data_IF_671305422210
#
_entry.id   IF_671305422210
#
_cell.length_a   1.000
_cell.length_b   1.000
_cell.length_c   1.000
_cell.angle_alpha   90.00
_cell.angle_beta   90.00
_cell.angle_gamma   90.00
#
_symmetry.space_group_name_H-M   'P 1'
#
loop_
_entity.id
_entity.type
_entity.pdbx_description
1 polymer ?
#
# COMPACT_ATOMS: atom_id res chain seq x y z
N UNK A 1 5.73 4.05 18.64
CA UNK A 1 4.85 2.99 18.08
C UNK A 1 4.25 2.39 19.08
N UNK A 2 2.84 2.61 19.07
CA UNK A 2 2.01 1.79 20.42
C UNK A 2 2.04 -0.45 19.90
N UNK A 3 1.11 -0.74 20.97
CA UNK A 3 1.68 -2.60 20.84
C UNK A 3 0.51 -2.50 19.38
N UNK A 4 -0.67 -1.86 19.53
CA UNK A 4 -1.51 -2.45 18.49
C UNK A 4 -0.79 -1.91 16.67
N UNK A 5 -0.38 -1.11 17.03
CA UNK A 5 0.67 -0.70 15.69
C UNK A 5 1.85 -1.51 15.47
N UNK A 6 2.54 -2.07 16.03
CA UNK A 6 3.63 -2.56 16.46
C UNK A 6 3.27 -4.16 16.10
N UNK A 7 2.21 -4.60 16.71
CA UNK A 7 2.00 -6.22 16.21
C UNK A 7 1.18 -6.09 14.62
N UNK A 8 0.34 -5.09 13.77
CA UNK A 8 -0.40 -4.53 12.62
C UNK A 8 1.36 -4.93 11.67
N UNK A 9 1.89 -3.91 11.90
CA UNK A 9 3.31 -4.45 11.29
C UNK A 9 4.13 -5.51 11.21
N UNK A 10 4.15 -6.32 12.15
CA UNK A 10 4.71 -7.41 12.35
C UNK A 10 4.02 -8.35 11.32
N UNK A 11 2.39 -8.54 11.45
CA UNK A 11 1.13 -9.40 10.90
C UNK A 11 1.65 -9.13 9.09
N UNK A 12 1.46 -7.53 8.87
CA UNK A 12 1.70 -7.48 7.25
C UNK A 12 3.11 -7.91 7.15
N UNK A 13 4.13 -7.98 7.83
CA UNK A 13 5.81 -8.32 7.53
C UNK A 13 5.53 -9.93 6.36
N UNK A 14 4.79 -10.35 7.75
CA UNK A 14 4.51 -12.20 8.07
C UNK A 14 3.74 -12.26 6.85
N UNK A 15 2.70 -11.29 6.55
CA UNK A 15 1.73 -11.73 5.21
C UNK A 15 2.58 -11.32 4.46
N UNK A 16 3.44 -10.09 3.68
CA UNK A 16 3.89 -10.18 2.71
C UNK A 16 5.13 -10.90 2.58
N UNK A 17 5.94 -11.79 3.85
CA UNK A 17 7.01 -12.38 3.18
C UNK A 17 6.12 -13.88 2.61
N UNK A 18 5.10 -14.27 2.97
CA UNK A 18 4.04 -15.42 1.84
C UNK A 18 3.68 -14.93 0.65
N UNK A 19 3.28 -13.77 0.94
CA UNK A 19 2.85 -13.29 -0.78
C UNK A 19 4.36 -13.24 -1.61
N UNK A 20 5.45 -12.59 -0.70
CA UNK A 20 6.50 -13.04 -1.87
C UNK A 20 7.45 -14.34 -2.34
N UNK A 21 6.81 -15.57 -1.59
CA UNK A 21 7.18 -16.77 -1.81
C UNK A 21 6.16 -16.84 -2.65
N UNK A 22 4.96 -16.73 -2.48
CA UNK A 22 4.18 -17.36 -3.49
C UNK A 22 4.16 -16.62 -4.84
N UNK A 23 4.54 -15.84 -4.93
CA UNK A 23 4.96 -14.94 -6.24
C UNK A 23 6.02 -14.75 -6.89
N UNK A 24 7.37 -15.55 -6.05
CA UNK A 24 8.33 -15.21 -6.37
C UNK A 24 9.05 -14.33 -6.39
N UNK A 25 8.08 -13.24 -5.63
CA UNK A 25 9.36 -12.13 -5.31
C UNK A 25 10.48 -11.90 -3.84
N UNK A 26 10.99 -11.50 -3.70
CA UNK A 26 11.83 -11.01 -2.64
C UNK A 26 11.67 -11.08 -1.06
N UNK A 27 11.69 -12.18 -0.17
CA UNK A 27 11.02 -12.46 0.86
C UNK A 27 11.55 -11.42 1.96
N UNK A 28 12.97 -11.50 1.78
CA UNK A 28 13.33 -10.29 2.92
C UNK A 28 13.14 -8.54 2.54
N UNK A 29 13.01 -8.31 1.33
CA UNK A 29 12.38 -6.87 0.99
C UNK A 29 11.16 -6.76 1.36
N UNK A 30 10.57 -7.88 1.07
CA UNK A 30 8.79 -8.03 1.57
C UNK A 30 8.67 -8.02 2.77
N UNK A 31 9.58 -8.27 4.06
CA UNK A 31 9.65 -8.54 5.50
C UNK A 31 10.14 -6.85 5.72
N UNK A 32 10.47 -6.71 5.26
CA UNK A 32 11.57 -5.09 5.88
C UNK A 32 10.36 -3.74 5.69
N UNK A 33 10.05 -4.35 4.17
CA UNK A 33 8.91 -3.05 3.65
C UNK A 33 7.10 -3.69 4.36
N UNK A 34 7.21 -4.50 4.61
CA UNK A 34 5.87 -4.99 5.66
C UNK A 34 6.33 -4.52 7.14
N UNK A 35 7.36 -4.37 7.70
CA UNK A 35 7.63 -3.69 9.20
C UNK A 35 7.64 -2.39 9.37
N UNK A 36 8.10 -1.73 8.44
CA UNK A 36 8.20 -0.48 7.79
C UNK A 36 7.18 0.22 7.36
N UNK A 37 6.27 -0.24 6.70
CA UNK A 37 5.44 0.47 5.82
C UNK A 37 4.15 1.72 6.63
N UNK A 38 3.89 1.16 8.22
CA UNK A 38 3.59 2.27 9.03
C UNK A 38 4.34 3.09 10.20
N UNK A 39 5.48 3.21 9.61
CA UNK A 39 6.27 3.63 10.70
C UNK A 39 6.07 5.15 11.37
N UNK A 40 5.72 5.85 10.52
CA UNK A 40 5.32 7.70 10.97
C UNK A 40 3.39 7.77 11.14
N UNK A 41 3.02 6.02 10.87
CA UNK A 41 1.81 6.28 11.20
C UNK A 41 0.80 7.15 12.53
N UNK A 42 1.37 6.55 13.46
CA UNK A 42 1.05 7.69 14.58
C UNK A 42 1.67 8.52 15.09
N UNK A 43 2.87 9.43 14.11
CA UNK A 43 3.46 10.35 14.02
C UNK A 43 2.65 11.74 13.87
N UNK A 44 2.85 12.80 15.02
CA UNK A 44 0.98 13.93 14.54
C UNK A 44 1.77 14.56 12.90
N UNK A 45 0.32 14.42 12.60
CA UNK A 45 0.09 15.07 11.51
C UNK A 45 0.75 16.44 10.53
N UNK A 46 1.51 17.13 11.72
CA UNK A 46 2.14 18.60 11.58
C UNK A 46 3.28 18.27 11.25
N UNK A 47 4.17 16.72 12.14
CA UNK A 47 5.48 16.46 11.58
C UNK A 47 5.54 15.52 10.74
N UNK A 48 4.56 14.67 9.98
CA UNK A 48 4.71 14.35 8.71
C UNK A 48 4.91 14.87 7.82
N UNK A 49 3.72 16.10 7.86
CA UNK A 49 3.90 17.01 6.69
C UNK A 49 5.00 17.82 6.19
N UNK A 50 5.68 17.97 7.99
CA UNK A 50 7.20 19.20 7.82
C UNK A 50 8.00 18.46 7.19
N UNK A 51 8.10 16.85 7.42
CA UNK A 51 9.52 15.96 6.87
C UNK A 51 8.95 15.92 5.41
N UNK A 52 7.84 15.97 4.94
CA UNK A 52 7.70 15.87 3.42
C UNK A 52 7.89 17.14 2.85
N UNK A 53 7.71 18.21 3.68
CA UNK A 53 8.17 19.42 2.89
C UNK A 53 9.61 19.70 2.92
N UNK A 54 10.42 19.31 3.78
CA UNK A 54 11.62 19.19 4.02
C UNK A 54 12.77 17.95 2.75
N UNK A 55 11.43 17.01 2.54
CA UNK A 55 12.00 16.42 1.74
C UNK A 55 12.06 16.84 0.40
N UNK A 56 11.67 18.20 -0.13
CA UNK A 56 11.07 18.82 -1.64
C UNK A 56 9.91 18.45 -2.26
N UNK A 57 9.56 17.16 -1.81
CA UNK A 57 7.90 16.90 -2.06
C UNK A 57 7.03 17.85 -2.59
N UNK A 58 6.81 17.91 -3.68
CA UNK A 58 5.12 19.04 -3.92
C UNK A 58 4.29 18.21 -3.66
N UNK A 59 3.38 18.81 -2.69
CA UNK A 59 2.12 17.86 -2.56
C UNK A 59 0.77 18.38 -3.54
N UNK A 60 0.20 17.54 -4.20
CA UNK A 60 -0.72 18.19 -5.17
C UNK A 60 -1.97 18.48 -4.23
N UNK A 61 -3.56 18.66 -4.68
CA UNK A 61 -4.55 19.38 -4.38
C UNK A 61 -5.08 18.18 -3.25
N UNK A 62 -4.84 17.30 -3.89
CA UNK A 62 -5.68 15.84 -2.69
C UNK A 62 -4.99 15.50 -1.96
N UNK A 63 -3.25 15.58 -2.22
CA UNK A 63 -2.33 14.46 -0.60
C UNK A 63 -2.93 16.08 0.25
N UNK A 64 -2.80 17.19 -0.13
CA UNK A 64 -2.91 18.71 0.99
C UNK A 64 -3.83 18.30 1.64
N UNK A 65 -5.02 17.63 1.28
CA UNK A 65 -6.51 17.70 1.85
C UNK A 65 -6.64 16.40 2.86
N UNK A 66 -5.86 15.31 1.87
CA UNK A 66 -5.44 14.38 2.47
C UNK A 66 -4.70 13.95 3.74
N UNK A 67 -4.70 13.92 4.71
CA UNK A 67 -3.45 13.98 5.63
C UNK A 67 -3.29 12.52 6.34
N UNK A 68 -3.90 11.54 6.21
CA UNK A 68 -4.29 10.02 5.92
C UNK A 68 -3.64 9.38 4.95
N UNK A 69 -2.80 9.74 4.02
CA UNK A 69 -2.13 9.24 3.22
C UNK A 69 -0.62 10.20 3.30
N UNK A 70 -0.12 11.11 4.37
CA UNK A 70 1.24 11.42 4.53
C UNK A 70 2.07 10.08 5.00
N UNK A 71 1.44 9.40 6.13
CA UNK A 71 2.54 7.93 6.51
C UNK A 71 3.11 7.56 5.42
N UNK A 72 2.52 7.09 4.47
CA UNK A 72 3.77 6.38 3.25
C UNK A 72 4.58 7.32 2.87
N UNK A 73 3.90 8.34 2.16
CA UNK A 73 5.50 9.35 2.39
C UNK A 73 6.43 9.92 2.96
N UNK A 74 5.80 10.20 4.36
CA UNK A 74 7.00 10.71 5.47
C UNK A 74 7.39 9.37 6.20
N UNK A 75 6.67 8.10 5.57
CA UNK A 75 7.61 6.80 6.39
C UNK A 75 8.66 6.07 5.44
N UNK A 76 8.32 6.16 3.96
CA UNK A 76 9.70 6.25 3.08
C UNK A 76 10.57 7.45 3.33
N UNK A 77 10.68 8.06 3.36
CA UNK A 77 11.33 9.37 3.77
C UNK A 77 12.25 9.17 5.21
N UNK A 78 11.67 8.85 5.88
CA UNK A 78 12.20 7.95 7.40
C UNK A 78 12.89 7.32 7.07
N UNK A 79 12.23 5.86 5.86
CA UNK A 79 13.31 4.83 6.09
C UNK A 79 14.77 4.66 5.85
N UNK A 80 14.09 6.10 4.65
CA UNK A 80 15.68 5.77 3.43
C UNK A 80 16.65 7.01 4.43
N UNK A 81 16.40 8.10 5.57
CA UNK A 81 16.98 8.86 5.61
C UNK A 81 17.67 8.90 7.01
N UNK A 82 16.91 8.56 8.25
CA UNK A 82 16.78 7.55 9.43
C UNK A 82 17.54 6.59 9.31
N UNK A 83 17.18 5.22 8.52
CA UNK A 83 17.16 3.86 8.51
C UNK A 83 18.44 3.44 7.70
N UNK A 84 18.94 4.51 6.39
CA UNK A 84 19.74 4.19 6.05
C UNK A 84 19.42 3.37 4.73
N UNK A 85 18.61 3.22 4.47
CA UNK A 85 17.67 2.28 3.55
C UNK A 85 17.36 3.08 2.25
N UNK A 86 17.90 2.62 0.98
CA UNK A 86 18.36 3.13 -0.10
C UNK A 86 17.86 2.85 -1.06
N UNK A 87 17.09 1.76 -1.05
CA UNK A 87 16.51 0.26 -2.11
C UNK A 87 15.22 1.40 -2.34
N UNK A 88 14.94 1.80 -3.87
CA UNK A 88 14.29 1.82 -4.23
C UNK A 88 12.54 1.00 -4.52
N UNK A 89 12.35 -0.27 -4.55
CA UNK A 89 11.85 -0.52 -4.30
C UNK A 89 10.88 -0.98 -3.02
N UNK A 90 11.54 -1.03 -1.79
CA UNK A 90 11.25 -0.86 -0.30
C UNK A 90 10.80 0.85 -0.16
N UNK A 91 11.38 1.67 -0.40
CA UNK A 91 10.68 2.69 -0.52
C UNK A 91 9.72 3.19 -0.85
N UNK A 92 9.47 2.66 -2.53
CA UNK A 92 7.93 2.78 -3.36
C UNK A 92 6.70 1.90 -2.77
N UNK A 93 7.70 0.49 -2.50
CA UNK A 93 6.06 0.04 -1.71
C UNK A 93 6.02 0.55 0.12
N UNK A 94 6.91 1.06 0.83
CA UNK A 94 6.29 1.65 1.41
C UNK A 94 5.35 3.48 1.54
N UNK A 95 6.18 4.04 0.58
CA UNK A 95 5.55 5.63 -0.27
C UNK A 95 3.74 5.00 -0.45
N UNK A 96 3.83 4.03 -1.69
CA UNK A 96 2.37 3.51 -2.23
C UNK A 96 1.73 2.44 -1.56
N UNK A 97 1.87 1.99 -0.58
CA UNK A 97 1.05 1.09 0.12
C UNK A 97 -0.66 1.23 0.36
N UNK A 98 -0.78 2.74 0.30
CA UNK A 98 -2.26 2.92 0.73
C UNK A 98 -2.97 3.46 -0.84
N UNK A 99 -2.22 4.06 -1.64
CA UNK A 99 -2.86 4.85 -2.59
C UNK A 99 -2.48 3.39 -4.11
N UNK A 100 -1.41 2.80 -3.87
CA UNK A 100 -0.77 1.96 -5.47
C UNK A 100 -0.39 3.50 -6.18
N UNK A 101 -0.24 3.24 -7.20
CA UNK A 101 0.28 3.67 -8.12
C UNK A 101 0.39 3.39 -9.64
N UNK A 102 -0.20 3.99 -10.83
CA UNK A 102 0.58 3.04 -12.29
C UNK A 102 1.52 2.39 -11.80
N UNK A 103 1.89 1.01 -13.02
CA UNK A 103 3.15 0.85 -13.09
C UNK A 103 3.95 0.19 -11.47
N UNK A 104 2.86 -0.26 -10.29
CA UNK A 104 3.79 -1.04 -9.58
C UNK A 104 4.64 -2.09 -9.51
N UNK A 105 5.49 -1.96 -8.66
CA UNK A 105 6.09 -2.81 -8.77
C UNK A 105 6.11 -4.71 -7.88
N UNK A 106 6.15 -5.97 -8.18
CA UNK A 106 5.91 -6.94 -7.36
C UNK A 106 5.81 -6.66 -6.05
N UNK A 107 6.99 -6.28 -4.93
CA UNK A 107 6.97 -5.23 -3.83
C UNK A 107 6.00 -4.80 -3.21
N UNK A 108 5.52 -3.66 -4.36
CA UNK A 108 4.55 -2.64 -4.10
C UNK A 108 2.93 -3.16 -3.96
N UNK A 109 2.94 -3.68 -4.88
CA UNK A 109 1.86 -5.54 -5.16
C UNK A 109 1.15 -5.60 -4.12
N UNK A 110 2.81 -6.67 -3.58
CA UNK A 110 2.78 -7.28 -2.45
C UNK A 110 2.26 -6.52 -0.88
N UNK A 111 2.54 -5.51 -0.53
CA UNK A 111 2.47 -4.46 0.50
C UNK A 111 1.48 -3.68 0.54
N UNK A 112 1.02 -3.60 -0.53
CA UNK A 112 -0.13 -3.00 -0.76
C UNK A 112 -1.49 -4.18 -0.39
N UNK A 113 -1.29 -5.28 -0.76
CA UNK A 113 -1.72 -6.37 -0.51
C UNK A 113 -2.08 -7.11 0.72
N UNK A 114 -0.94 -7.32 1.27
CA UNK A 114 -0.78 -7.56 2.90
C UNK A 114 -1.32 -6.79 3.54
N UNK A 115 -1.23 -5.30 3.25
CA UNK A 115 -1.94 -4.73 4.33
C UNK A 115 -3.29 -4.82 4.48
N UNK A 116 -3.95 -5.37 3.90
CA UNK A 116 -5.44 -5.84 3.36
C UNK A 116 -5.81 -6.98 3.96
N UNK A 117 -4.79 -8.00 3.86
CA UNK A 117 -5.01 -9.47 4.17
C UNK A 117 -4.34 -9.65 5.35
N UNK A 118 -3.41 -8.79 6.33
CA UNK A 118 -2.77 -9.31 7.48
C UNK A 118 -4.09 -10.26 8.64
N UNK A 119 -3.21 -10.78 9.05
CA UNK A 119 -4.13 -11.89 10.10
C UNK A 119 -4.94 -11.08 10.93
N UNK A 120 -4.43 -10.11 11.87
CA UNK A 120 -5.56 -8.96 12.81
C UNK A 120 -7.03 -8.69 11.73
N UNK A 121 -6.83 -8.75 10.51
CA UNK A 121 -7.83 -7.88 10.05
C UNK A 121 -8.98 -8.80 9.87
N UNK A 122 -10.09 -8.26 10.13
CA UNK A 122 -11.35 -8.84 9.89
C UNK A 122 -12.54 -7.96 9.70
N UNK A 123 -12.56 -6.84 9.17
CA UNK A 123 -13.20 -5.79 8.12
C UNK A 123 -14.43 -7.09 7.32
N UNK A 124 -15.39 -6.60 6.80
CA UNK A 124 -16.18 -7.46 5.94
C UNK A 124 -15.91 -7.57 4.84
N UNK A 125 -15.52 -8.47 4.20
CA UNK A 125 -14.79 -9.06 2.81
C UNK A 125 -13.42 -9.42 2.79
N UNK A 126 -12.38 -9.61 3.83
CA UNK A 126 -11.00 -10.44 4.29
C UNK A 126 -10.95 -11.58 4.09
N UNK A 127 -12.07 -12.53 4.18
CA UNK A 127 -11.85 -13.75 3.37
C UNK A 127 -11.62 -13.31 2.02
N UNK A 128 -12.94 -13.21 1.13
CA UNK A 128 -12.85 -12.85 -0.53
C UNK A 128 -11.24 -11.86 -0.62
N UNK A 129 -10.73 -11.46 0.05
CA UNK A 129 -9.66 -10.43 0.09
C UNK A 129 -8.58 -11.58 0.12
N UNK A 130 -8.37 -12.42 0.87
CA UNK A 130 -7.51 -13.53 0.99
C UNK A 130 -7.26 -14.65 0.26
N UNK A 131 -8.62 -14.94 -0.21
CA UNK A 131 -8.56 -15.52 -1.64
C UNK A 131 -8.56 -15.61 -2.33
N UNK A 132 -8.48 -13.99 -3.35
CA UNK A 132 -8.00 -13.51 -4.16
C UNK A 132 -6.54 -13.01 -4.43
N UNK A 133 -6.24 -13.06 -3.18
CA UNK A 133 -4.62 -12.38 -2.97
C UNK A 133 -3.64 -14.07 -3.04
N UNK A 134 -4.27 -15.27 -3.36
CA UNK A 134 -4.02 -16.49 -3.75
C UNK A 134 -3.29 -16.83 -5.06
N UNK A 135 -4.57 -16.05 -5.90
CA UNK A 135 -4.69 -16.39 -7.00
C UNK A 135 -4.28 -15.59 -8.10
N UNK A 136 -4.47 -13.88 -7.49
CA UNK A 136 -3.30 -12.63 -8.48
C UNK A 136 -3.43 -11.81 -7.57
N UNK A 137 -2.92 -10.67 -7.51
CA UNK A 137 -2.46 -9.51 -6.84
C UNK A 137 -3.47 -8.83 -7.21
N UNK A 138 -3.89 -8.17 -8.83
CA UNK A 138 -4.33 -7.73 -9.15
C UNK A 138 -5.63 -8.08 -9.08
N UNK A 139 -6.29 -9.17 -8.65
CA UNK A 139 -8.06 -9.13 -8.63
C UNK A 139 -7.54 -8.86 -6.90
N UNK A 140 -7.07 -8.96 -6.04
CA UNK A 140 -7.12 -8.85 -4.80
C UNK A 140 -6.93 -7.42 -4.96
N UNK A 141 -5.96 -6.49 -5.33
CA UNK A 141 -6.09 -5.15 -5.45
C UNK A 141 -7.44 -4.54 -6.01
N UNK A 142 -7.77 -4.59 -7.25
CA UNK A 142 -9.27 -4.32 -7.95
C UNK A 142 -10.39 -4.47 -7.23
N UNK A 143 -10.12 -5.49 -6.06
CA UNK A 143 -11.36 -6.21 -5.03
C UNK A 143 -11.31 -4.77 -4.09
N UNK A 144 -9.67 -4.52 -3.92
CA UNK A 144 -9.45 -3.89 -2.26
C UNK A 144 -9.94 -2.04 -3.34
N UNK A 145 -9.49 -1.67 -4.22
CA UNK A 145 -9.86 -0.67 -4.20
C UNK A 145 -11.34 0.15 -4.85
N UNK A 146 -12.88 -1.22 -5.46
CA UNK A 146 -13.90 -1.43 -5.33
C UNK A 146 -14.43 -0.96 -3.99
N UNK A 147 -14.15 -1.86 -2.51
CA UNK A 147 -14.25 -1.06 -1.45
C UNK A 147 -13.51 0.02 -1.15
N UNK A 148 -12.68 0.22 -1.31
CA UNK A 148 -12.15 1.41 -1.02
C UNK A 148 -12.80 2.73 -1.34
N UNK A 149 -13.20 2.89 -3.07
CA UNK A 149 -13.77 3.64 -3.75
C UNK A 149 -15.57 4.17 -3.12
N UNK A 150 -15.96 2.54 -2.67
CA UNK A 150 -17.17 2.45 -2.18
C UNK A 150 -17.65 3.41 -1.05
N UNK A 151 -16.23 3.37 -0.06
CA UNK A 151 -16.23 4.06 1.33
C UNK A 151 -16.01 5.29 1.00
N UNK A 152 -14.92 6.04 0.17
CA UNK A 152 -14.33 6.70 0.39
C UNK A 152 -16.01 7.94 -0.25
N UNK A 153 -16.54 7.19 -0.91
CA UNK A 153 -18.03 7.79 -2.36
C UNK A 153 -19.04 8.60 -1.15
N UNK A 154 -19.53 7.27 -0.13
CA UNK A 154 -20.32 7.22 0.73
C UNK A 154 -20.29 8.29 1.51
N UNK A 155 -18.64 8.93 2.01
CA UNK A 155 -18.16 9.35 2.77
C UNK A 155 -17.81 11.07 2.20
N UNK A 156 -18.18 11.07 0.81
CA UNK A 156 -17.72 12.44 0.00
C UNK A 156 -16.20 12.71 0.00
N UNK A 157 -15.00 11.86 0.19
CA UNK A 157 -13.99 12.17 0.26
C UNK A 157 -13.31 11.85 -1.29
N UNK A 158 -12.28 12.94 -1.27
CA UNK A 158 -11.84 12.74 -2.31
C UNK A 158 -10.72 11.35 -2.77
N UNK A 159 -10.36 11.30 -4.24
CA UNK A 159 -9.91 9.84 -4.14
C UNK A 159 -8.91 9.92 -5.11
N UNK A 160 -7.54 9.71 -4.98
CA UNK A 160 -6.43 9.68 -4.97
C UNK A 160 -6.56 10.18 -6.39
N UNK A 161 -5.45 10.65 -7.28
CA UNK A 161 -5.07 10.43 -8.59
C UNK A 161 -4.42 9.17 -8.99
N UNK A 162 -3.38 8.64 -8.08
CA UNK A 162 -2.29 7.55 -8.35
C UNK A 162 -3.36 6.57 -8.11
N UNK A 163 -4.65 6.28 -7.06
CA UNK A 163 -5.77 4.93 -6.82
C UNK A 163 -6.61 4.86 -7.88
N UNK A 164 -6.93 6.32 -8.59
CA UNK A 164 -7.69 5.92 -9.73
C UNK A 164 -6.62 5.55 -10.92
N UNK A 165 -5.57 5.65 -11.52
CA UNK A 165 -4.71 5.36 -12.45
C UNK A 165 -4.24 3.68 -12.12
N UNK A 166 -3.99 3.69 -11.19
CA UNK A 166 -3.69 1.96 -11.04
C UNK A 166 -4.93 1.02 -11.35
N UNK A 167 -6.03 1.88 -10.60
CA UNK A 167 -7.56 0.76 -10.70
C UNK A 167 -7.67 0.89 -11.95
N UNK A 168 -7.43 1.86 -13.19
CA UNK A 168 -7.82 1.99 -14.36
C UNK A 168 -6.47 1.00 -15.19
N UNK A 169 -5.44 0.71 -14.88
CA UNK A 169 -4.08 -0.38 -15.36
C UNK A 169 -4.31 -1.63 -14.70
N UNK A 170 -5.19 -1.81 -13.72
CA UNK A 170 -5.66 -3.10 -13.46
C UNK A 170 -6.63 -3.70 -14.11
N UNK A 171 -7.89 -3.18 -14.46
CA UNK A 171 -8.86 -3.12 -14.73
C UNK A 171 -8.76 -3.55 -16.59
N UNK A 172 -7.61 -2.48 -17.20
CA UNK A 172 -7.23 -3.03 -18.79
C UNK A 172 -6.25 -4.34 -18.71
N UNK A 173 -5.47 -4.64 -18.17
CA UNK A 173 -4.62 -5.68 -17.83
C UNK A 173 -5.40 -7.02 -17.84
N UNK A 174 -6.33 -7.09 -16.42
CA UNK A 174 -7.51 -8.12 -16.49
C UNK A 174 -8.03 -8.21 -17.64
N UNK A 175 -8.70 -7.45 -18.42
CA UNK A 175 -9.67 -7.57 -19.57
C UNK A 175 -8.82 -7.48 -20.79
N UNK A 176 -7.45 -7.37 -21.09
CA UNK A 176 -6.79 -8.07 -22.46
C UNK A 176 -7.02 -9.35 -22.31
N UNK A 177 -6.14 -9.79 -21.04
CA UNK A 177 -5.72 -11.57 -20.67
C UNK A 177 -7.39 -12.00 -20.62
N UNK A 178 -8.54 -11.75 -20.47
CA UNK A 178 -9.59 -12.29 -20.67
C UNK A 178 -10.34 -12.64 -22.16
N UNK A 179 -9.58 -11.20 -23.09
CA UNK A 179 -9.71 -11.41 -24.41
C UNK A 179 -8.93 -12.02 -24.93
N UNK A 180 -8.02 -13.16 -24.99
CA UNK A 180 -6.75 -13.61 -25.39
C UNK A 180 -7.25 -15.09 -24.87
N UNK A 181 -8.17 -15.42 -24.42
CA UNK A 181 -8.43 -16.70 -23.99
C UNK A 181 -9.82 -16.82 -24.43
N UNK A 182 -10.22 -16.26 -25.90
CA UNK A 182 -11.54 -16.59 -26.73
C UNK A 182 -11.30 -16.73 -27.66
#
# INVERSE_FOLDING_TARGET
>A
MGDYRFNHSVNVAKEAKKLARHYGGDEEKAEIAGILHDITKEMPKEQQLQIIIDSGIILDNVQLHAPKLWHGMSGSIVVRDELGIDDEDILNAIRYHTTGRAGMSLLEKIIFTADFTSEERTYSGVATMRKKSKKSLEEAMLYGYQFTFKDLSKRQLAIHPDEVACYNEIVLQISQTKGKNK
#
